data_IF_681196445809
#
_entry.id   IF_681196445809
#
_cell.length_a   1.000
_cell.length_b   1.000
_cell.length_c   1.000
_cell.angle_alpha   90.00
_cell.angle_beta   90.00
_cell.angle_gamma   90.00
#
_symmetry.space_group_name_H-M   'P 1'
#
loop_
_entity.id
_entity.type
_entity.pdbx_description
1 polymer ?
#
# COMPACT_ATOMS: atom_id res chain seq x y z
N UNK A 1 -13.23 6.09 9.11
CA UNK A 1 -12.52 4.58 8.17
C UNK A 1 -11.12 4.16 8.61
N UNK A 2 -10.84 2.84 8.45
CA UNK A 2 -9.68 1.87 8.61
C UNK A 2 -8.74 1.81 7.62
N UNK A 3 -7.74 3.07 7.67
CA UNK A 3 -7.00 3.24 6.73
C UNK A 3 -6.58 1.71 6.45
N UNK A 4 -5.99 1.15 7.33
CA UNK A 4 -4.85 -0.19 7.45
C UNK A 4 -5.71 -1.20 6.34
N UNK A 5 -7.11 -1.12 6.96
CA UNK A 5 -7.80 -2.13 6.30
C UNK A 5 -8.16 -1.42 4.58
N UNK A 6 -8.10 -0.69 4.60
CA UNK A 6 -8.25 -0.12 2.47
C UNK A 6 -7.59 -0.52 2.26
N UNK A 7 -6.60 -0.40 2.87
CA UNK A 7 -4.64 -0.12 2.56
C UNK A 7 -4.70 -1.90 2.21
N UNK A 8 -5.19 -2.69 2.97
CA UNK A 8 -4.96 -4.35 2.90
C UNK A 8 -5.95 -4.89 1.27
N UNK A 9 -6.79 -4.12 1.96
CA UNK A 9 -7.97 -4.73 0.59
C UNK A 9 -7.37 -3.92 -0.85
N UNK A 10 -6.39 -3.18 -0.77
CA UNK A 10 -6.30 -2.53 -1.89
C UNK A 10 -4.57 -3.55 -2.54
N UNK A 11 -4.17 -3.77 -1.48
CA UNK A 11 -2.85 -4.68 -1.57
C UNK A 11 -3.41 -5.93 -2.09
N UNK A 12 -4.44 -6.45 -1.70
CA UNK A 12 -5.09 -7.60 -1.87
C UNK A 12 -5.64 -7.94 -3.63
N UNK A 13 -6.03 -6.56 -3.48
CA UNK A 13 -6.38 -6.59 -5.13
C UNK A 13 -5.95 -6.55 -6.48
N UNK A 14 -4.70 -5.44 -5.84
CA UNK A 14 -3.69 -4.89 -7.21
C UNK A 14 -2.83 -5.84 -6.96
N UNK A 15 -2.23 -6.65 -5.94
CA UNK A 15 -1.10 -7.91 -6.01
C UNK A 15 -2.21 -9.70 -6.11
N UNK A 16 -3.51 -9.09 -6.17
CA UNK A 16 -4.05 -10.62 -6.45
C UNK A 16 -3.98 -11.63 -5.00
N UNK A 17 -3.57 -11.03 -4.29
CA UNK A 17 -3.49 -12.20 -3.09
C UNK A 17 -4.27 -13.23 -2.60
N UNK A 18 -5.66 -13.14 -2.97
CA UNK A 18 -6.47 -14.09 -2.61
C UNK A 18 -7.08 -13.97 -1.54
N UNK A 19 -7.38 -12.78 -0.57
CA UNK A 19 -7.72 -12.57 0.98
C UNK A 19 -6.44 -12.63 1.65
N UNK A 20 -4.97 -12.91 1.17
CA UNK A 20 -3.80 -13.53 2.02
C UNK A 20 -3.52 -11.87 2.67
N UNK A 21 -3.80 -10.54 1.80
CA UNK A 21 -3.32 -9.68 2.42
C UNK A 21 -4.42 -9.39 3.72
N UNK A 22 -5.27 -9.79 4.28
CA UNK A 22 -6.20 -9.72 5.15
C UNK A 22 -5.77 -10.14 6.26
N UNK A 23 -4.64 -10.95 6.08
CA UNK A 23 -4.02 -11.71 7.81
C UNK A 23 -2.83 -10.42 8.03
N UNK A 24 -2.01 -9.29 7.10
CA UNK A 24 -1.07 -9.20 7.02
C UNK A 24 -1.25 -8.19 8.56
N UNK A 25 -0.21 -7.78 9.20
CA UNK A 25 -0.12 -7.00 10.89
C UNK A 25 0.86 -5.29 9.65
N UNK A 26 0.81 -4.53 10.69
CA UNK A 26 1.81 -3.05 10.69
C UNK A 26 3.44 -3.59 10.35
N UNK A 27 4.25 -4.37 11.06
CA UNK A 27 5.18 -5.05 10.70
C UNK A 27 5.26 -6.02 9.70
N UNK A 28 4.51 -6.38 9.05
CA UNK A 28 4.51 -7.07 7.68
C UNK A 28 5.33 -6.85 6.73
N UNK A 29 6.25 -6.99 6.38
CA UNK A 29 7.39 -6.64 5.22
C UNK A 29 6.98 -6.60 3.55
N UNK A 30 6.51 -5.78 3.59
CA UNK A 30 6.42 -5.65 1.89
C UNK A 30 7.23 -6.10 0.48
N UNK A 31 7.86 -4.97 0.21
CA UNK A 31 8.86 -5.06 -0.36
C UNK A 31 9.81 -6.32 0.11
N UNK A 32 10.56 -6.88 -1.11
CA UNK A 32 11.49 -8.46 -0.85
C UNK A 32 10.50 -9.48 -0.25
N UNK A 33 9.36 -9.25 0.10
CA UNK A 33 8.62 -10.48 1.23
C UNK A 33 7.39 -10.72 0.50
N UNK A 34 6.91 -9.87 -0.25
CA UNK A 34 5.52 -9.88 -1.13
C UNK A 34 6.33 -10.50 -2.99
N UNK A 35 6.45 -11.29 -3.11
CA UNK A 35 6.62 -11.47 -4.80
C UNK A 35 6.43 -10.86 -5.86
N UNK A 36 5.10 -11.02 -5.47
CA UNK A 36 4.29 -9.84 -6.32
C UNK A 36 4.20 -8.42 -6.22
N UNK A 37 4.91 -8.38 -5.25
CA UNK A 37 5.07 -6.53 -5.36
C UNK A 37 6.21 -5.76 -6.24
N UNK A 38 6.30 -6.24 -7.58
CA UNK A 38 7.10 -5.47 -8.29
C UNK A 38 7.73 -3.96 -8.56
N UNK A 39 8.33 -3.71 -9.43
CA UNK A 39 8.33 -2.09 -9.72
C UNK A 39 6.98 -1.45 -10.12
N UNK A 40 6.50 -2.51 -11.48
CA UNK A 40 5.28 -1.71 -11.97
C UNK A 40 3.33 -2.12 -11.19
N UNK A 41 3.66 -3.46 -9.93
CA UNK A 41 2.83 -3.39 -9.45
C UNK A 41 2.86 -2.06 -8.33
N UNK A 42 3.76 -1.30 -7.79
CA UNK A 42 4.23 -0.15 -6.94
C UNK A 42 3.42 1.00 -7.90
N UNK A 43 3.25 1.05 -8.71
CA UNK A 43 2.83 2.12 -9.77
C UNK A 43 1.33 2.05 -9.60
N UNK A 44 0.89 0.83 -9.77
CA UNK A 44 -0.84 0.20 -10.04
C UNK A 44 -0.77 0.60 -8.57
N UNK A 45 -0.13 0.59 -7.68
CA UNK A 45 -0.70 0.64 -5.94
C UNK A 45 -1.11 1.81 -5.74
N UNK A 46 -0.25 2.86 -5.97
CA UNK A 46 -0.31 4.51 -6.32
C UNK A 46 -1.56 4.85 -6.14
N UNK A 47 -1.97 4.58 -8.12
CA UNK A 47 -3.00 4.83 -8.76
C UNK A 47 -4.10 4.22 -7.80
N UNK A 48 -4.25 3.10 -6.86
CA UNK A 48 -5.19 2.74 -6.59
C UNK A 48 -5.83 3.17 -5.46
N UNK A 49 -4.28 3.61 -4.85
CA UNK A 49 -4.57 4.36 -3.35
C UNK A 49 -5.24 5.99 -3.66
N UNK A 50 -4.63 6.19 -4.80
CA UNK A 50 -5.15 7.81 -4.88
C UNK A 50 -6.48 8.27 -5.66
N UNK A 51 -6.85 6.99 -6.06
CA UNK A 51 -8.76 6.56 -6.67
C UNK A 51 -9.09 6.40 -5.45
N UNK A 52 -9.21 5.38 -4.66
CA UNK A 52 -9.78 5.05 -3.09
C UNK A 52 -10.00 6.19 -2.20
N UNK A 53 -8.39 7.02 -1.86
CA UNK A 53 -8.33 7.57 -1.14
C UNK A 53 -9.13 9.34 -1.23
N UNK A 54 -8.95 9.41 -2.80
CA UNK A 54 -9.22 10.48 -3.40
C UNK A 54 -7.86 11.59 -2.95
N UNK A 55 -7.04 11.28 -3.00
CA UNK A 55 -5.74 12.03 -2.77
C UNK A 55 -5.01 11.84 -4.18
N UNK A 56 -3.70 12.46 -3.77
CA UNK A 56 -2.68 12.71 -5.14
C UNK A 56 -1.70 12.08 -4.12
N UNK A 57 -0.55 11.40 -5.04
CA UNK A 57 0.78 11.02 -4.67
C UNK A 57 1.34 11.59 -5.77
N UNK A 58 2.65 12.77 -5.27
CA UNK A 58 3.79 13.35 -6.18
C UNK A 58 4.76 11.93 -6.39
N UNK A 59 6.07 12.09 -7.36
CA UNK A 59 7.05 11.34 -7.31
C UNK A 59 7.84 11.71 -6.48
N UNK A 60 8.03 12.97 -5.71
CA UNK A 60 8.71 13.12 -4.52
C UNK A 60 8.02 12.31 -3.37
N UNK A 61 6.68 12.40 -2.99
CA UNK A 61 6.24 11.75 -1.95
C UNK A 61 6.19 10.11 -1.31
N UNK A 62 7.01 9.65 -2.19
CA UNK A 62 6.94 7.97 -2.65
C UNK A 62 8.69 8.16 -2.50
N UNK A 63 9.05 6.96 -1.85
CA UNK A 63 10.38 6.69 -1.38
C UNK A 63 10.19 4.82 -1.52
N UNK A 64 11.40 4.42 -1.74
CA UNK A 64 11.78 3.02 -1.09
C UNK A 64 11.42 2.56 0.26
N UNK A 65 11.14 3.45 1.35
CA UNK A 65 11.32 3.15 2.55
C UNK A 65 9.31 2.98 2.79
N UNK A 66 8.49 3.80 2.13
CA UNK A 66 6.82 3.60 2.19
C UNK A 66 6.29 2.70 1.71
N UNK A 67 7.04 1.31 0.97
CA UNK A 67 6.76 0.08 0.85
C UNK A 67 7.55 -0.78 1.71
N UNK A 68 8.32 -0.03 2.18
CA UNK A 68 8.90 -1.87 3.48
C UNK A 68 8.00 -2.33 3.61
N UNK A 69 7.38 -1.85 4.64
CA UNK A 69 5.78 -2.29 5.25
C UNK A 69 4.41 -1.97 5.13
N UNK A 70 3.16 -2.81 5.87
CA UNK A 70 2.37 -2.21 5.55
C UNK A 70 2.58 -0.87 6.72
N UNK A 71 2.69 -0.82 7.59
CA UNK A 71 2.91 0.07 8.82
C UNK A 71 3.43 1.12 8.35
N UNK A 72 4.74 1.34 7.05
CA UNK A 72 5.10 2.61 6.50
C UNK A 72 3.94 3.59 5.71
N UNK A 73 3.42 2.03 4.96
CA UNK A 73 2.46 2.31 4.11
C UNK A 73 0.86 3.18 4.34
N UNK A 74 0.76 2.23 5.65
CA UNK A 74 -0.52 2.91 6.16
C UNK A 74 -0.01 4.78 6.76
N UNK A 75 0.91 4.35 7.23
CA UNK A 75 1.32 5.74 8.14
C UNK A 75 1.28 7.37 6.59
N UNK A 76 1.97 6.42 5.31
CA UNK A 76 1.98 7.43 4.46
C UNK A 76 1.05 7.96 4.01
N UNK A 77 -0.60 7.00 3.92
CA UNK A 77 -2.16 7.14 3.52
C UNK A 77 -2.57 8.21 4.54
N UNK A 78 -2.42 7.59 5.75
CA UNK A 78 -2.65 8.59 7.49
C UNK A 78 -2.08 9.61 7.09
N UNK A 79 -0.85 10.65 6.51
CA UNK A 79 -0.24 11.65 6.41
C UNK A 79 -0.78 12.16 5.84
N UNK A 80 -1.22 11.85 4.47
CA UNK A 80 -2.12 12.60 3.63
C UNK A 80 -3.51 12.65 3.42
N UNK A 81 -4.57 12.42 4.69
CA UNK A 81 -5.29 12.15 4.46
C UNK A 81 -5.74 13.20 5.53
N UNK A 82 -4.75 13.91 6.80
CA UNK A 82 -4.67 14.48 7.62
C UNK A 82 -4.87 15.95 7.39
#
# INVERSE_FOLDING_TARGET
MDTKKEVLDILDEVLSLKGRAAAFDLETPLLGAVPELDSMAVVGLINMIEERFGMIVEDDDVDGTTFETVGTLVAFVDSKFA
#
